data_IF_347748575591
#
_entry.id   IF_347748575591
#
_cell.length_a   1.000
_cell.length_b   1.000
_cell.length_c   1.000
_cell.angle_alpha   90.00
_cell.angle_beta   90.00
_cell.angle_gamma   90.00
#
_symmetry.space_group_name_H-M   'P 1'
#
loop_
_entity.id
_entity.type
_entity.pdbx_description
1 polymer ?
#
# COMPACT_ATOMS: atom_id res chain seq x y z
N UNK A 1 -10.95 -34.22 72.05
CA UNK A 1 -12.10 -34.96 71.33
C UNK A 1 -12.53 -36.77 71.90
N UNK A 2 -13.73 -36.66 72.68
CA UNK A 2 -14.07 -37.74 72.90
C UNK A 2 -14.70 -38.73 72.34
N UNK A 3 -13.59 -39.98 72.44
CA UNK A 3 -13.45 -40.74 71.11
C UNK A 3 -14.88 -41.64 71.96
N UNK A 4 -15.86 -41.64 72.58
CA UNK A 4 -16.52 -42.28 73.08
C UNK A 4 -18.24 -42.18 71.79
N UNK A 5 -17.69 -41.22 70.94
CA UNK A 5 -18.89 -40.93 69.93
C UNK A 5 -18.27 -41.43 68.66
N UNK A 6 -17.08 -41.66 68.32
CA UNK A 6 -17.29 -43.12 66.86
C UNK A 6 -17.85 -43.83 67.18
N UNK A 7 -19.58 -44.32 66.44
CA UNK A 7 -19.92 -45.78 66.07
C UNK A 7 -18.96 -46.51 65.02
N UNK A 8 -17.74 -47.33 65.54
CA UNK A 8 -17.14 -48.38 65.27
C UNK A 8 -17.96 -49.20 64.64
N UNK A 9 -18.60 -49.85 64.89
CA UNK A 9 -19.80 -50.87 64.17
C UNK A 9 -19.47 -51.27 63.27
N UNK A 10 -19.33 -50.73 61.96
CA UNK A 10 -18.28 -51.10 61.05
C UNK A 10 -16.92 -51.69 60.72
N UNK A 11 -16.61 -51.58 62.06
CA UNK A 11 -15.09 -52.38 62.05
C UNK A 11 -15.07 -53.31 62.31
N UNK A 12 -14.70 -54.85 62.00
CA UNK A 12 -14.14 -55.42 62.39
C UNK A 12 -14.13 -56.24 63.97
N UNK A 13 -14.17 -57.37 64.90
CA UNK A 13 -14.14 -56.99 65.98
C UNK A 13 -12.35 -58.06 66.32
N UNK A 14 -11.68 -58.68 65.19
CA UNK A 14 -10.79 -59.43 65.42
C UNK A 14 -9.37 -58.41 64.42
N UNK A 15 -8.52 -58.47 65.23
CA UNK A 15 -6.91 -57.07 65.28
C UNK A 15 -6.46 -57.42 63.70
N UNK A 16 -6.37 -58.58 63.41
CA UNK A 16 -5.75 -59.35 62.21
C UNK A 16 -6.92 -58.90 60.57
N UNK A 17 -8.45 -59.41 61.38
CA UNK A 17 -9.45 -58.41 60.15
C UNK A 17 -9.18 -57.03 60.12
N UNK A 18 -8.84 -56.36 60.89
CA UNK A 18 -8.56 -54.73 60.97
C UNK A 18 -7.80 -54.04 60.29
N UNK A 19 -6.41 -54.99 60.31
CA UNK A 19 -5.09 -54.77 59.43
C UNK A 19 -5.57 -55.10 58.18
N UNK A 20 -6.24 -55.94 57.73
CA UNK A 20 -6.66 -56.51 56.41
C UNK A 20 -7.89 -55.30 56.12
N UNK A 21 -8.54 -54.48 56.11
CA UNK A 21 -8.67 -53.86 55.87
C UNK A 21 -8.20 -52.44 55.86
N UNK A 22 -7.13 -52.00 56.77
CA UNK A 22 -6.41 -51.00 56.76
C UNK A 22 -5.89 -50.78 55.64
N UNK A 23 -5.35 -52.26 54.97
CA UNK A 23 -4.42 -52.64 53.98
C UNK A 23 -5.52 -52.36 52.72
N UNK A 24 -6.63 -52.65 52.45
CA UNK A 24 -7.77 -52.44 51.41
C UNK A 24 -7.27 -51.11 51.46
N UNK A 25 -8.19 -50.34 52.45
CA UNK A 25 -8.21 -49.00 52.03
C UNK A 25 -7.24 -48.63 51.43
N UNK A 26 -5.83 -48.38 51.75
CA UNK A 26 -4.74 -47.66 51.80
C UNK A 26 -4.11 -48.27 50.06
N UNK A 27 -4.33 -49.20 49.79
CA UNK A 27 -4.40 -50.36 48.33
C UNK A 27 -5.55 -49.22 47.70
N UNK A 28 -6.67 -48.97 47.65
CA UNK A 28 -7.95 -48.47 46.88
C UNK A 28 -7.39 -47.11 46.92
N UNK A 29 -7.43 -46.33 47.63
CA UNK A 29 -6.81 -44.68 48.02
C UNK A 29 -5.95 -44.98 46.86
N UNK A 30 -4.65 -45.41 46.99
CA UNK A 30 -3.64 -45.47 46.10
C UNK A 30 -3.81 -45.90 44.46
N UNK A 31 -4.53 -46.52 44.56
CA UNK A 31 -5.55 -47.18 42.81
C UNK A 31 -6.28 -45.67 42.24
N UNK A 32 -7.13 -45.27 43.24
CA UNK A 32 -8.04 -44.46 42.95
C UNK A 32 -6.77 -42.76 42.56
N UNK A 33 -5.91 -42.99 43.00
CA UNK A 33 -4.57 -41.32 42.82
C UNK A 33 -4.25 -42.03 41.25
N UNK A 34 -3.40 -43.27 41.40
CA UNK A 34 -2.98 -43.73 39.94
C UNK A 34 -4.24 -43.80 38.86
N UNK A 35 -5.28 -43.90 39.23
CA UNK A 35 -6.12 -43.63 37.62
C UNK A 35 -6.76 -42.67 37.85
N UNK A 36 -6.72 -41.98 38.72
CA UNK A 36 -6.70 -39.92 37.80
C UNK A 36 -5.46 -39.60 37.56
N UNK A 37 -4.33 -39.76 38.19
CA UNK A 37 -2.74 -39.42 37.72
C UNK A 37 -3.25 -39.86 36.51
N UNK A 38 -3.57 -40.86 35.61
CA UNK A 38 -3.38 -41.51 34.47
C UNK A 38 -4.71 -41.09 33.47
N UNK A 39 -5.33 -40.51 34.07
CA UNK A 39 -6.59 -39.53 33.74
C UNK A 39 -5.89 -38.38 32.89
N UNK A 40 -5.08 -38.00 34.02
CA UNK A 40 -4.90 -36.30 33.47
C UNK A 40 -3.75 -36.69 32.68
N UNK A 41 -2.85 -37.39 32.72
CA UNK A 41 -1.62 -37.79 31.74
C UNK A 41 -2.17 -37.78 30.69
N UNK A 42 -3.63 -38.30 30.09
CA UNK A 42 -4.12 -38.87 28.66
C UNK A 42 -4.58 -37.40 28.60
N UNK A 43 -5.27 -36.85 28.76
CA UNK A 43 -5.50 -35.35 28.59
C UNK A 43 -4.68 -34.19 28.53
N UNK A 44 -3.51 -34.17 29.49
CA UNK A 44 -2.77 -33.60 29.09
C UNK A 44 -1.80 -34.12 27.55
N UNK A 45 -1.45 -34.98 27.37
CA UNK A 45 -1.20 -35.50 26.33
C UNK A 45 -2.17 -35.57 24.97
N UNK A 46 -3.52 -35.55 24.91
CA UNK A 46 -4.29 -35.14 24.26
C UNK A 46 -4.25 -33.41 23.88
N UNK A 47 -3.86 -33.09 24.48
CA UNK A 47 -3.97 -31.13 24.41
C UNK A 47 -2.60 -30.87 23.61
N UNK A 48 -1.81 -31.59 24.18
CA UNK A 48 -0.35 -31.20 23.19
C UNK A 48 -0.27 -31.77 22.25
N UNK A 49 -1.18 -33.08 21.54
CA UNK A 49 -1.24 -33.75 20.09
C UNK A 49 -1.86 -32.58 19.46
N UNK A 50 -3.41 -31.93 19.95
CA UNK A 50 -4.23 -31.21 19.37
C UNK A 50 -3.47 -29.48 18.97
N UNK A 51 -2.52 -29.05 20.10
CA UNK A 51 -1.48 -27.86 19.70
C UNK A 51 -0.77 -28.20 18.51
N UNK A 52 0.17 -29.33 18.83
CA UNK A 52 0.71 -29.74 17.88
C UNK A 52 0.56 -29.55 16.46
N UNK A 53 -1.16 -29.84 16.16
CA UNK A 53 -1.64 -29.75 15.13
C UNK A 53 -1.92 -28.32 14.68
N UNK A 54 -2.23 -27.99 15.42
CA UNK A 54 -2.64 -26.19 15.41
C UNK A 54 -1.37 -25.88 14.87
N UNK A 55 -0.32 -25.96 15.54
CA UNK A 55 1.33 -25.50 15.06
C UNK A 55 1.34 -25.68 13.45
N UNK A 56 1.18 -26.86 13.21
CA UNK A 56 1.92 -27.48 12.10
C UNK A 56 0.87 -26.84 10.89
N UNK A 57 -0.52 -26.57 11.05
CA UNK A 57 -1.82 -26.15 10.24
C UNK A 57 -1.16 -24.39 9.83
N UNK A 58 -0.71 -23.97 11.11
CA UNK A 58 -0.30 -22.11 11.16
C UNK A 58 0.87 -21.92 10.57
N UNK A 59 2.00 -23.21 10.48
CA UNK A 59 2.92 -22.86 9.75
C UNK A 59 2.88 -23.14 8.42
N UNK A 60 2.16 -24.38 7.85
CA UNK A 60 1.48 -24.05 6.58
C UNK A 60 0.90 -22.87 5.71
N UNK A 61 -0.08 -22.37 6.77
CA UNK A 61 -0.95 -20.84 6.31
C UNK A 61 0.50 -19.53 6.43
N UNK A 62 1.37 -19.94 6.93
CA UNK A 62 2.65 -18.42 6.75
C UNK A 62 3.44 -18.98 5.76
N UNK A 63 4.08 -20.62 5.86
CA UNK A 63 4.97 -20.30 4.10
C UNK A 63 3.93 -20.07 3.26
N UNK A 64 2.67 -19.98 2.86
CA UNK A 64 1.73 -20.07 1.76
C UNK A 64 1.73 -18.43 1.61
N UNK A 65 1.39 -17.61 2.61
CA UNK A 65 1.21 -16.35 2.96
C UNK A 65 2.83 -15.82 2.62
N UNK A 66 3.95 -16.35 2.90
CA UNK A 66 5.45 -16.04 2.38
C UNK A 66 5.35 -15.63 0.82
N UNK A 67 5.14 -17.04 0.14
CA UNK A 67 5.03 -17.41 -1.25
C UNK A 67 4.83 -16.31 -1.62
N UNK A 68 3.09 -15.97 -1.09
CA UNK A 68 2.19 -15.09 -2.11
C UNK A 68 2.59 -13.52 -2.04
N UNK A 69 3.52 -13.02 -0.24
CA UNK A 69 3.83 -12.29 -0.53
C UNK A 69 5.45 -11.83 -1.58
N UNK A 70 6.19 -12.55 -1.42
CA UNK A 70 6.90 -12.75 -2.50
C UNK A 70 6.68 -12.51 -3.77
N UNK A 71 5.33 -13.24 -4.16
CA UNK A 71 5.17 -13.58 -5.39
C UNK A 71 4.39 -12.10 -6.34
N UNK A 72 3.61 -11.62 -5.36
CA UNK A 72 2.86 -10.05 -5.31
C UNK A 72 4.16 -9.46 -5.07
N UNK A 73 5.06 -8.80 -4.45
CA UNK A 73 6.52 -8.19 -4.66
C UNK A 73 6.89 -8.29 -5.96
N UNK A 74 7.19 -9.00 -6.22
CA UNK A 74 7.75 -9.81 -8.00
C UNK A 74 7.03 -9.35 -9.08
N UNK A 75 5.73 -9.63 -9.04
CA UNK A 75 4.94 -8.66 -9.70
C UNK A 75 4.90 -7.40 -9.78
N UNK A 76 4.80 -6.49 -8.95
CA UNK A 76 4.71 -5.62 -8.48
C UNK A 76 6.06 -4.48 -9.25
N UNK A 77 7.31 -5.37 -9.32
CA UNK A 77 8.42 -4.57 -9.75
C UNK A 77 8.14 -5.12 -11.38
N UNK A 78 7.81 -5.94 -11.75
CA UNK A 78 7.35 -6.52 -12.88
C UNK A 78 6.84 -4.79 -13.92
N UNK A 79 5.76 -4.99 -13.14
CA UNK A 79 4.68 -4.03 -13.39
C UNK A 79 5.68 -2.73 -13.53
N UNK A 80 5.71 -2.03 -12.43
CA UNK A 80 6.97 -1.09 -12.11
C UNK A 80 7.86 -0.70 -13.19
N UNK A 81 8.42 -1.87 -13.53
CA UNK A 81 9.67 -1.96 -14.79
C UNK A 81 8.97 -1.42 -16.35
N UNK A 82 7.42 -2.30 -16.51
CA UNK A 82 6.92 -2.30 -17.59
C UNK A 82 6.46 -0.91 -17.76
N UNK A 83 6.05 0.16 -16.54
CA UNK A 83 5.37 1.18 -16.51
C UNK A 83 6.68 1.98 -16.86
N UNK A 84 7.94 1.96 -16.20
CA UNK A 84 9.01 2.98 -16.41
C UNK A 84 9.11 3.35 -18.26
N UNK A 85 9.28 1.67 -18.59
CA UNK A 85 9.78 1.40 -20.10
C UNK A 85 8.57 2.10 -21.03
N UNK A 86 7.31 1.83 -20.49
CA UNK A 86 6.24 2.89 -21.67
C UNK A 86 6.39 4.36 -21.47
N UNK A 87 6.37 4.87 -20.36
CA UNK A 87 6.51 6.20 -19.92
C UNK A 87 8.43 7.09 -20.81
N UNK A 88 8.86 6.28 -20.77
CA UNK A 88 10.01 6.38 -21.75
C UNK A 88 9.72 6.36 -22.71
N UNK A 89 8.83 5.67 -23.44
CA UNK A 89 8.79 5.21 -24.92
C UNK A 89 7.79 6.40 -25.01
N UNK A 90 6.65 6.96 -24.35
CA UNK A 90 6.23 8.23 -24.17
C UNK A 90 6.12 9.20 -24.59
N UNK A 91 7.53 9.41 -24.19
CA UNK A 91 8.46 10.47 -23.90
C UNK A 91 9.18 10.68 -25.41
N UNK A 92 9.15 9.78 -25.48
CA UNK A 92 10.42 9.53 -27.22
C UNK A 92 9.40 10.16 -28.00
N UNK A 93 7.96 9.44 -28.15
CA UNK A 93 7.30 9.69 -29.13
C UNK A 93 6.93 10.78 -29.10
N UNK A 94 6.73 11.88 -27.92
CA UNK A 94 6.60 13.13 -27.93
C UNK A 94 7.22 13.95 -28.27
N UNK A 95 8.56 13.79 -28.20
CA UNK A 95 9.56 14.03 -28.98
C UNK A 95 9.64 14.05 -30.32
N UNK A 96 9.43 12.87 -30.65
CA UNK A 96 9.90 12.77 -32.34
C UNK A 96 8.53 14.06 -33.05
N UNK A 97 7.19 13.76 -32.10
CA UNK A 97 5.57 14.43 -32.90
C UNK A 97 6.30 15.93 -32.70
N UNK A 98 6.53 16.67 -31.39
CA UNK A 98 6.95 17.73 -31.60
C UNK A 98 8.46 18.45 -32.94
N UNK A 99 9.45 17.42 -33.41
CA UNK A 99 10.28 17.40 -34.26
C UNK A 99 9.39 17.45 -35.70
N UNK A 100 8.07 16.71 -35.98
CA UNK A 100 7.67 16.51 -37.26
C UNK A 100 6.76 17.62 -37.51
N UNK A 101 5.93 18.36 -36.09
CA UNK A 101 5.25 19.56 -36.03
C UNK A 101 6.44 20.82 -36.38
N UNK A 102 7.06 20.64 -36.02
CA UNK A 102 8.70 21.67 -36.45
C UNK A 102 9.22 21.75 -37.86
N UNK A 103 8.74 20.43 -38.55
CA UNK A 103 9.43 19.79 -39.56
C UNK A 103 8.08 20.59 -40.95
N UNK A 104 6.98 20.23 -40.39
CA UNK A 104 5.31 20.62 -40.35
C UNK A 104 5.78 22.06 -40.88
N UNK A 105 5.87 23.31 -39.76
CA UNK A 105 5.83 24.35 -39.65
C UNK A 105 7.00 24.97 -40.73
N UNK A 106 8.38 24.54 -40.69
CA UNK A 106 9.05 25.08 -41.33
C UNK A 106 9.08 25.32 -43.02
N UNK A 107 8.59 23.97 -43.56
CA UNK A 107 8.37 23.32 -44.66
C UNK A 107 7.11 24.42 -45.41
N UNK A 108 5.72 24.50 -44.49
CA UNK A 108 4.72 25.38 -44.97
C UNK A 108 5.39 26.71 -44.44
N UNK A 109 5.93 27.48 -44.27
CA UNK A 109 6.49 28.67 -44.28
C UNK A 109 7.61 28.98 -45.53
N UNK A 110 8.27 28.00 -45.45
CA UNK A 110 8.87 27.85 -47.01
C UNK A 110 8.23 27.84 -48.23
N UNK A 111 7.22 27.11 -48.13
CA UNK A 111 6.38 27.22 -49.58
C UNK A 111 5.69 28.41 -49.33
N UNK A 112 4.87 29.04 -48.76
CA UNK A 112 4.76 30.39 -48.42
C UNK A 112 5.45 31.53 -48.82
N UNK A 113 6.86 31.35 -48.21
CA UNK A 113 7.83 32.68 -48.92
C UNK A 113 8.23 32.14 -50.26
N UNK A 114 8.90 31.51 -50.94
CA UNK A 114 8.93 30.94 -52.52
C UNK A 114 7.70 31.56 -53.16
N UNK A 115 6.56 31.33 -53.13
CA UNK A 115 5.02 31.70 -53.47
C UNK A 115 5.27 33.57 -53.36
N UNK A 116 5.58 34.16 -52.50
CA UNK A 116 5.87 35.78 -52.41
C UNK A 116 7.06 36.33 -53.03
N UNK A 117 7.82 35.48 -53.35
CA UNK A 117 9.65 35.97 -53.91
C UNK A 117 9.46 36.01 -55.53
N UNK A 118 8.26 35.28 -56.13
CA UNK A 118 8.19 35.70 -57.49
C UNK A 118 7.20 37.28 -57.38
N UNK A 119 6.83 38.11 -56.89
CA UNK A 119 6.35 38.75 -56.88
C UNK A 119 6.85 40.04 -56.23
N UNK A 120 7.80 39.80 -55.67
CA UNK A 120 9.16 40.74 -55.47
C UNK A 120 10.88 40.91 -56.18
N UNK A 121 10.80 39.85 -56.78
CA UNK A 121 12.40 39.87 -57.31
C UNK A 121 12.31 41.20 -58.54
N UNK A 122 10.92 41.20 -59.18
CA UNK A 122 11.20 42.02 -60.18
C UNK A 122 11.77 43.67 -59.50
N UNK A 123 12.13 43.43 -58.50
CA UNK A 123 12.11 45.25 -57.64
C UNK A 123 12.97 45.42 -57.33
N UNK A 124 14.20 44.64 -56.88
CA UNK A 124 15.31 44.53 -56.12
C UNK A 124 16.82 44.42 -57.07
N UNK A 125 16.58 44.80 -58.36
CA UNK A 125 18.13 45.26 -59.13
C UNK A 125 18.27 46.58 -59.04
N UNK A 126 18.50 47.13 -57.87
CA UNK A 126 18.94 48.55 -57.65
C UNK A 126 20.67 48.06 -57.68
N UNK A 127 21.16 48.71 -58.13
CA UNK A 127 22.77 47.94 -58.05
C UNK A 127 23.65 49.17 -56.99
N UNK A 128 23.30 49.97 -56.40
CA UNK A 128 23.79 50.79 -55.51
C UNK A 128 24.35 50.30 -54.34
N UNK A 129 23.54 49.04 -53.99
CA UNK A 129 24.28 48.33 -52.69
C UNK A 129 25.57 47.52 -52.87
N UNK A 130 25.75 47.22 -54.01
CA UNK A 130 26.61 45.87 -53.78
C UNK A 130 28.49 47.06 -53.38
N UNK A 131 28.01 48.28 -53.97
CA UNK A 131 29.46 49.35 -54.15
C UNK A 131 29.93 49.44 -52.50
N UNK A 132 29.05 49.25 -51.03
CA UNK A 132 29.53 49.34 -50.35
C UNK A 132 30.30 48.32 -49.39
N UNK A 133 30.03 47.08 -49.74
CA UNK A 133 30.54 46.07 -48.97
C UNK A 133 32.24 45.64 -49.26
N UNK A 134 32.62 46.36 -50.77
CA UNK A 134 33.91 46.50 -51.15
C UNK A 134 35.22 46.62 -50.79
N UNK A 135 35.37 47.30 -49.58
CA UNK A 135 36.00 48.05 -48.76
C UNK A 135 37.10 46.75 -48.12
N UNK A 136 38.11 46.51 -48.15
CA UNK A 136 38.46 45.37 -47.26
C UNK A 136 39.56 46.14 -46.40
N UNK A 137 38.82 45.44 -45.01
CA UNK A 137 39.80 45.91 -43.31
C UNK A 137 41.01 44.93 -43.26
N UNK A 138 42.06 45.47 -43.32
CA UNK A 138 43.66 45.01 -43.20
C UNK A 138 44.65 45.06 -42.47
N UNK A 139 44.40 44.74 -41.79
CA UNK A 139 45.72 44.45 -40.33
C UNK A 139 45.79 44.94 -39.62
N UNK A 140 45.84 44.59 -37.99
CA UNK A 140 46.39 44.92 -36.94
C UNK A 140 46.59 43.66 -35.62
N UNK A 141 47.23 42.39 -36.28
CA UNK A 141 47.68 41.47 -35.17
C UNK A 141 48.94 42.13 -34.39
N UNK A 142 49.23 41.46 -33.47
CA UNK A 142 50.40 41.57 -32.65
C UNK A 142 50.35 41.89 -31.16
N UNK A 143 50.45 40.57 -30.11
CA UNK A 143 51.14 40.05 -29.46
C UNK A 143 50.70 39.23 -28.74
N UNK A 144 51.52 38.04 -28.80
CA UNK A 144 51.37 36.37 -28.34
C UNK A 144 51.52 36.18 -26.93
N UNK A 145 50.49 34.69 -27.42
CA UNK A 145 51.29 33.70 -25.93
C UNK A 145 49.96 33.74 -24.86
N UNK A 146 49.85 32.27 -25.15
CA UNK A 146 49.33 30.82 -24.24
C UNK A 146 48.33 31.31 -22.85
N UNK A 147 47.18 30.17 -23.30
CA UNK A 147 46.45 29.91 -22.01
C UNK A 147 45.87 30.63 -20.91
N UNK A 148 44.28 31.10 -20.86
CA UNK A 148 43.82 29.88 -20.22
C UNK A 148 42.35 29.76 -20.18
N UNK A 149 41.44 28.66 -20.26
CA UNK A 149 40.54 28.37 -20.55
C UNK A 149 39.86 28.50 -19.03
N UNK A 150 39.15 29.78 -18.66
CA UNK A 150 38.42 30.07 -17.36
C UNK A 150 37.19 30.88 -17.31
N UNK A 151 36.62 31.38 -18.59
CA UNK A 151 35.65 31.97 -18.67
C UNK A 151 34.15 31.81 -18.78
N UNK A 152 33.80 30.35 -18.72
CA UNK A 152 32.93 29.75 -18.74
C UNK A 152 32.06 29.19 -17.68
N UNK A 153 32.34 28.99 -16.58
CA UNK A 153 31.88 28.46 -15.26
C UNK A 153 31.75 29.19 -13.99
N UNK A 154 31.27 30.48 -14.28
CA UNK A 154 30.65 31.36 -12.96
C UNK A 154 29.66 32.00 -13.42
N UNK A 155 28.68 31.63 -13.49
CA UNK A 155 27.39 32.69 -13.86
C UNK A 155 25.74 31.87 -13.22
N UNK A 156 25.92 30.38 -12.39
CA UNK A 156 24.76 30.52 -11.32
C UNK A 156 25.25 29.74 -10.02
N UNK A 157 25.79 30.34 -9.10
CA UNK A 157 25.79 30.10 -7.70
C UNK A 157 25.48 31.02 -6.50
N UNK A 158 24.12 30.80 -6.66
CA UNK A 158 23.60 31.36 -5.43
C UNK A 158 21.89 30.26 -4.80
N UNK A 159 22.41 30.40 -3.62
CA UNK A 159 21.34 29.65 -2.29
C UNK A 159 20.82 31.29 -1.35
N UNK A 160 19.60 31.82 -1.26
CA UNK A 160 19.49 30.75 0.09
C UNK A 160 17.97 29.75 0.19
N UNK A 161 18.12 28.88 1.33
CA UNK A 161 17.87 28.78 2.66
C UNK A 161 16.34 28.94 3.23
N UNK A 162 15.64 28.12 3.19
CA UNK A 162 14.58 28.14 4.03
C UNK A 162 13.98 26.63 4.79
N UNK A 163 14.01 26.27 6.37
CA UNK A 163 13.97 25.21 6.59
C UNK A 163 12.44 24.99 7.26
N UNK A 164 11.31 24.10 7.02
CA UNK A 164 10.21 23.54 6.92
C UNK A 164 10.02 22.41 7.29
N UNK A 165 10.25 21.63 8.23
CA UNK A 165 9.80 19.79 8.35
C UNK A 165 8.49 19.87 8.31
N UNK A 166 8.04 19.16 7.47
CA UNK A 166 6.33 18.22 7.60
C UNK A 166 6.56 17.11 7.01
N UNK A 167 5.99 16.21 7.67
CA UNK A 167 5.97 14.91 6.91
C UNK A 167 4.52 14.51 6.03
N UNK A 168 4.86 13.92 5.42
CA UNK A 168 4.42 13.73 4.01
C UNK A 168 4.05 12.22 3.99
N UNK A 169 3.17 11.65 4.03
CA UNK A 169 2.99 10.10 3.69
C UNK A 169 3.07 10.46 1.91
N UNK A 170 3.64 8.98 1.33
CA UNK A 170 3.43 8.94 -0.05
C UNK A 170 1.69 8.80 -0.39
N UNK A 171 1.09 9.51 -0.81
CA UNK A 171 -0.14 9.31 -1.53
C UNK A 171 0.47 8.13 -2.83
N UNK A 172 -0.33 6.91 -3.21
CA UNK A 172 -0.12 6.00 -4.16
C UNK A 172 -1.39 6.99 -4.62
N UNK A 173 -1.51 7.21 -5.87
CA UNK A 173 -2.52 7.67 -6.59
C UNK A 173 -2.75 6.46 -7.55
N UNK A 174 -3.71 5.37 -6.72
CA UNK A 174 -4.04 4.16 -7.66
C UNK A 174 -5.26 4.71 -8.43
N UNK A 175 -4.93 4.80 -9.76
CA UNK A 175 -6.10 5.40 -10.52
C UNK A 175 -7.35 4.55 -10.44
N UNK A 176 -8.53 4.79 -9.98
CA UNK A 176 -9.80 4.24 -9.73
C UNK A 176 -10.82 4.78 -10.62
N UNK A 177 -10.59 4.10 -11.92
CA UNK A 177 -12.06 4.53 -12.37
C UNK A 177 -12.81 3.24 -13.00
N UNK A 178 -13.71 2.98 -12.04
CA UNK A 178 -15.05 2.39 -13.12
C UNK A 178 -16.18 2.43 -11.58
N UNK A 179 -17.07 3.35 -11.65
CA UNK A 179 -18.33 3.02 -10.99
C UNK A 179 -18.86 4.30 -9.97
N UNK A 180 -19.29 5.44 -10.37
CA UNK A 180 -20.03 6.42 -9.82
C UNK A 180 -20.45 6.88 -8.14
N UNK A 181 -19.71 6.84 -7.73
CA UNK A 181 -19.63 7.35 -6.29
C UNK A 181 -18.44 7.45 -5.79
N UNK A 182 -17.14 8.81 -5.89
CA UNK A 182 -16.26 9.25 -5.23
C UNK A 182 -16.34 8.82 -3.83
N UNK A 183 -15.42 7.30 -3.72
CA UNK A 183 -15.11 7.32 -2.31
C UNK A 183 -14.27 7.52 -1.13
N UNK A 184 -13.56 8.25 -2.23
CA UNK A 184 -12.60 9.18 -1.45
C UNK A 184 -13.50 10.87 -0.71
N UNK A 185 -14.15 11.19 -1.81
CA UNK A 185 -15.31 12.21 -1.16
C UNK A 185 -16.05 11.84 0.14
N UNK A 186 -16.92 10.49 -0.10
CA UNK A 186 -17.59 9.96 1.09
C UNK A 186 -16.66 10.07 2.62
N UNK A 187 -15.58 9.59 2.22
CA UNK A 187 -14.76 9.40 3.07
C UNK A 187 -14.54 10.49 4.38
N UNK A 188 -14.05 11.64 3.21
CA UNK A 188 -14.04 13.19 3.65
C UNK A 188 -14.88 13.87 4.20
N UNK A 189 -16.44 13.46 3.71
CA UNK A 189 -17.46 14.18 4.51
C UNK A 189 -17.62 13.38 5.51
N UNK A 190 -17.79 11.82 5.75
CA UNK A 190 -18.03 11.00 7.00
C UNK A 190 -16.94 11.49 8.22
N UNK A 191 -15.59 11.93 7.91
CA UNK A 191 -14.62 12.36 8.88
C UNK A 191 -15.17 13.35 9.37
N UNK A 192 -15.81 14.62 8.64
CA UNK A 192 -16.18 16.11 8.76
C UNK A 192 -17.05 15.70 10.03
N UNK A 193 -18.27 14.81 9.50
CA UNK A 193 -19.71 14.84 10.16
C UNK A 193 -19.89 13.56 10.91
N UNK A 194 -18.94 13.21 11.04
CA UNK A 194 -19.14 12.04 12.27
C UNK A 194 -18.27 11.97 13.30
N UNK A 195 -18.66 11.28 14.77
CA UNK A 195 -17.74 11.08 15.54
C UNK A 195 -17.33 10.40 15.19
N UNK A 196 -15.41 10.37 16.31
CA UNK A 196 -14.85 9.51 16.12
C UNK A 196 -14.90 7.76 15.88
N UNK A 197 -15.72 7.65 17.41
CA UNK A 197 -16.47 6.11 17.48
C UNK A 197 -16.95 5.61 16.23
N UNK A 198 -17.94 6.62 15.48
CA UNK A 198 -18.51 5.72 14.45
C UNK A 198 -17.90 6.01 13.24
N UNK A 199 -16.80 6.79 12.53
CA UNK A 199 -15.94 7.16 11.79
C UNK A 199 -15.37 5.45 11.55
N UNK A 200 -14.34 5.12 12.95
CA UNK A 200 -14.17 3.78 13.12
C UNK A 200 -14.76 2.52 12.96
N UNK A 201 -15.92 2.84 13.37
CA UNK A 201 -17.19 1.74 13.15
C UNK A 201 -17.24 1.64 11.52
N UNK A 202 -17.45 2.83 10.67
CA UNK A 202 -17.42 2.56 9.29
C UNK A 202 -16.26 1.76 8.76
N UNK A 203 -14.76 2.57 8.87
CA UNK A 203 -13.80 1.51 8.58
C UNK A 203 -13.25 0.68 8.75
N UNK A 204 -14.19 -0.22 10.07
CA UNK A 204 -14.11 -1.35 10.25
C UNK A 204 -14.78 -2.27 9.42
N UNK A 205 -16.63 -1.71 8.85
CA UNK A 205 -17.24 -2.18 8.26
C UNK A 205 -16.42 -2.23 6.64
N UNK A 206 -15.78 -1.19 6.27
CA UNK A 206 -15.59 -1.55 4.71
C UNK A 206 -14.07 -2.18 4.99
N UNK A 207 -13.22 -2.28 6.05
CA UNK A 207 -12.30 -3.15 6.03
C UNK A 207 -12.94 -4.64 5.71
N UNK A 208 -13.53 -5.16 6.88
CA UNK A 208 -14.41 -6.50 6.50
C UNK A 208 -14.73 -7.05 5.45
N UNK A 209 -15.25 -5.85 4.81
CA UNK A 209 -16.15 -6.29 3.47
C UNK A 209 -14.90 -6.25 2.50
N UNK A 210 -14.01 -5.70 2.86
CA UNK A 210 -13.12 -5.66 0.99
C UNK A 210 -12.55 -7.00 1.37
N UNK A 211 -11.84 -7.64 3.00
CA UNK A 211 -11.60 -8.68 3.64
C UNK A 211 -12.59 -10.01 2.67
N UNK A 212 -13.46 -9.67 2.33
CA UNK A 212 -14.41 -11.13 2.06
C UNK A 212 -15.04 -11.45 3.24
N UNK A 213 -14.74 -11.23 4.57
CA UNK A 213 -15.15 -11.51 5.75
C UNK A 213 -16.48 -10.93 6.07
N UNK A 214 -17.65 -9.95 5.39
CA UNK A 214 -18.87 -9.43 5.60
C UNK A 214 -19.27 -9.33 4.50
N UNK A 215 -20.66 -10.32 4.30
CA UNK A 215 -21.25 -10.15 3.45
C UNK A 215 -22.37 -8.64 3.44
N UNK A 216 -22.24 -8.22 2.00
CA UNK A 216 -22.97 -6.84 2.04
C UNK A 216 -24.28 -6.67 2.69
N UNK A 217 -25.03 -7.10 2.91
CA UNK A 217 -26.47 -7.28 3.27
C UNK A 217 -26.45 -6.82 4.99
N UNK A 218 -24.77 -7.51 5.39
CA UNK A 218 -24.30 -7.75 7.08
C UNK A 218 -24.01 -6.26 6.84
N UNK A 219 -23.18 -5.67 5.91
CA UNK A 219 -22.41 -4.74 6.35
C UNK A 219 -23.11 -3.60 5.84
N UNK A 220 -25.09 -3.47 5.30
CA UNK A 220 -25.31 -2.60 5.22
C UNK A 220 -26.44 -2.26 6.35
N UNK A 221 -26.72 -3.63 6.69
CA UNK A 221 -26.84 -3.67 8.34
C UNK A 221 -26.32 -2.85 9.52
N UNK A 222 -25.35 -3.24 9.67
CA UNK A 222 -24.24 -2.40 10.46
C UNK A 222 -24.28 -1.02 10.81
N UNK A 223 -23.92 -0.87 8.79
CA UNK A 223 -23.82 0.74 8.49
C UNK A 223 -25.32 1.43 9.10
N UNK A 224 -26.38 0.90 8.81
CA UNK A 224 -27.91 1.30 9.44
C UNK A 224 -27.53 1.45 10.82
N UNK A 225 -27.35 0.77 11.47
CA UNK A 225 -26.77 0.94 12.79
C UNK A 225 -26.32 1.85 13.41
N UNK A 226 -24.85 2.41 12.87
CA UNK A 226 -24.37 3.06 12.89
C UNK A 226 -24.14 4.71 12.48
N UNK A 227 -25.21 5.11 11.47
CA UNK A 227 -25.64 6.10 10.14
C UNK A 227 -27.41 6.37 10.66
N UNK A 228 -27.69 5.36 10.41
CA UNK A 228 -29.38 5.42 9.91
C UNK A 228 -30.00 6.60 10.63
N UNK A 229 -29.84 6.72 11.68
CA UNK A 229 -30.74 7.60 12.33
C UNK A 229 -30.40 9.25 12.77
N UNK A 230 -28.77 9.32 12.72
CA UNK A 230 -28.24 10.64 12.82
C UNK A 230 -27.74 11.59 11.62
N UNK A 231 -27.48 10.09 10.09
CA UNK A 231 -26.41 10.67 8.69
C UNK A 231 -27.19 9.79 8.09
N UNK A 232 -28.68 10.18 7.56
CA UNK A 232 -29.26 9.48 6.77
C UNK A 232 -28.77 9.34 5.15
N UNK A 233 -27.95 10.40 4.96
CA UNK A 233 -27.40 11.23 3.81
C UNK A 233 -26.48 9.90 3.53
N UNK A 234 -25.89 10.29 4.51
CA UNK A 234 -24.29 9.39 4.38
C UNK A 234 -24.44 7.82 4.17
N UNK A 235 -25.82 7.28 4.94
CA UNK A 235 -26.01 5.83 4.52
C UNK A 235 -26.50 5.56 3.17
N UNK A 236 -27.07 6.74 2.28
CA UNK A 236 -27.01 6.57 1.14
C UNK A 236 -26.04 6.56 0.21
N UNK A 237 -25.50 7.39 0.51
CA UNK A 237 -23.93 7.53 -0.10
C UNK A 237 -23.32 6.00 0.06
N UNK A 238 -23.32 5.76 1.26
CA UNK A 238 -22.33 4.43 1.55
C UNK A 238 -23.24 3.25 0.75
N UNK A 239 -25.02 2.88 0.63
CA UNK A 239 -25.22 2.11 0.07
C UNK A 239 -24.99 2.43 -1.55
N UNK A 240 -24.78 3.73 -2.27
CA UNK A 240 -24.06 3.48 -3.08
C UNK A 240 -23.01 3.01 -4.10
N UNK A 241 -22.17 2.78 -2.75
CA UNK A 241 -20.66 2.67 -2.63
C UNK A 241 -20.37 0.94 -2.74
N UNK A 242 -21.36 -0.19 -2.57
CA UNK A 242 -21.32 -1.43 -2.06
C UNK A 242 -22.72 -1.99 -3.51
N UNK A 243 -22.88 -0.76 -4.41
CA UNK A 243 -24.24 -1.44 -5.21
C UNK A 243 -23.43 -1.44 -6.76
N UNK A 244 -21.80 -1.82 -6.61
CA UNK A 244 -21.30 -2.34 -8.22
C UNK A 244 -21.18 -3.60 -8.05
#
# INVERSE_FOLDING_TARGET
MDMSSLDLTWLPSDADEQLALGFRIISNAYKTRVTSLEAEIRTVRAAVAEKSEHLAAFQKKYSSLEVQLIECTQRGNQLAEENRNLVAQIKKLQRDINRLETLKRAVLHSIQEDGTDVEADHRYYNADDLLHSAAPRTMIELSGADTVESAFIKRFGGKPGFSGTTSTTPTTNMNYEKGTVDGRNFLNVARATLNPDDMNGILSIIKKFNGQQLSKENALASARQLLGENNAKLYEEFKQLFCV
#
